data_IF_445784457338
#
_entry.id   IF_445784457338
#
_cell.length_a   1.000
_cell.length_b   1.000
_cell.length_c   1.000
_cell.angle_alpha   90.00
_cell.angle_beta   90.00
_cell.angle_gamma   90.00
#
_symmetry.space_group_name_H-M   'P 1'
#
loop_
_entity.id
_entity.type
_entity.pdbx_description
1 polymer ?
#
# COMPACT_ATOMS: atom_id res chain seq x y z
N UNK A 1 -19.02 -6.46 41.74
CA UNK A 1 -17.74 -6.16 41.07
C UNK A 1 -17.01 -7.27 40.78
N UNK A 2 -16.87 -8.16 39.45
CA UNK A 2 -15.95 -9.28 39.03
C UNK A 2 -14.81 -8.23 38.08
N UNK A 3 -13.81 -8.74 38.76
CA UNK A 3 -12.50 -8.88 38.04
C UNK A 3 -11.94 -8.38 36.86
N UNK A 4 -10.99 -8.05 36.89
CA UNK A 4 -9.85 -7.19 35.81
C UNK A 4 -9.11 -8.42 34.77
N UNK A 5 -10.07 -9.29 33.90
CA UNK A 5 -9.46 -10.70 34.31
C UNK A 5 -9.21 -10.03 32.43
N UNK A 6 -8.15 -9.55 31.95
CA UNK A 6 -7.67 -10.45 30.57
C UNK A 6 -8.99 -10.55 29.77
N UNK A 7 -8.84 -9.68 28.54
CA UNK A 7 -9.04 -9.57 27.22
C UNK A 7 -8.48 -10.36 26.45
N UNK A 8 -8.71 -11.75 25.91
CA UNK A 8 -8.10 -12.34 25.47
C UNK A 8 -7.52 -11.37 24.27
N UNK A 9 -6.35 -11.10 24.02
CA UNK A 9 -5.79 -10.53 23.02
C UNK A 9 -6.24 -11.00 21.53
N UNK A 10 -7.13 -10.83 20.78
CA UNK A 10 -7.61 -11.07 19.57
C UNK A 10 -5.99 -11.62 18.92
N UNK A 11 -6.00 -12.89 18.31
CA UNK A 11 -4.46 -13.05 17.93
C UNK A 11 -5.03 -11.94 16.72
N UNK A 12 -4.23 -11.09 16.60
CA UNK A 12 -3.76 -10.08 14.86
C UNK A 12 -3.27 -11.05 14.14
N UNK A 13 -4.20 -11.74 14.00
CA UNK A 13 -4.13 -12.74 12.34
C UNK A 13 -3.85 -11.25 11.72
N UNK A 14 -2.41 -11.42 11.44
CA UNK A 14 -1.71 -10.97 10.18
C UNK A 14 -2.66 -11.50 8.51
N UNK A 15 -3.92 -11.20 9.03
CA UNK A 15 -4.73 -11.20 7.50
C UNK A 15 -3.28 -10.46 6.72
N UNK A 16 -2.57 -11.16 6.20
CA UNK A 16 -1.68 -10.73 4.96
C UNK A 16 -2.19 -10.57 4.12
N UNK A 17 -2.55 -9.33 3.82
CA UNK A 17 -3.47 -8.64 3.27
C UNK A 17 -2.76 -8.09 2.07
N UNK A 18 -2.61 -9.33 1.24
CA UNK A 18 -1.99 -9.47 -0.14
C UNK A 18 -3.44 -8.67 -1.03
N UNK A 19 -2.91 -7.65 -0.89
CA UNK A 19 -3.64 -6.43 -1.86
C UNK A 19 -3.63 -6.78 -3.07
N UNK A 20 -4.00 -6.89 -4.45
CA UNK A 20 -4.20 -7.17 -6.10
C UNK A 20 -2.40 -6.69 -5.74
N UNK A 21 -1.87 -7.56 -6.63
CA UNK A 21 -0.68 -8.09 -7.03
C UNK A 21 -0.11 -6.55 -8.38
N UNK A 22 0.73 -5.51 -7.27
CA UNK A 22 0.68 -4.42 -7.97
C UNK A 22 1.92 -4.31 -8.63
N UNK A 23 2.72 -5.41 -8.63
CA UNK A 23 3.77 -5.71 -9.40
C UNK A 23 3.86 -5.28 -11.09
N UNK A 24 2.68 -5.81 -11.82
CA UNK A 24 2.59 -5.36 -13.17
C UNK A 24 2.54 -4.06 -13.17
N UNK A 25 1.84 -2.83 -12.44
CA UNK A 25 1.66 -2.02 -12.68
C UNK A 25 3.22 -1.11 -12.32
N UNK A 26 4.02 -1.67 -10.96
CA UNK A 26 5.13 -1.21 -10.82
C UNK A 26 6.39 -1.38 -11.67
N UNK A 27 6.35 -2.61 -12.26
CA UNK A 27 7.15 -2.92 -13.19
C UNK A 27 6.93 -2.08 -14.77
N UNK A 28 5.50 -1.61 -15.18
CA UNK A 28 5.34 -0.80 -16.32
C UNK A 28 6.01 0.60 -15.48
N UNK A 29 5.78 1.21 -14.54
CA UNK A 29 6.07 2.40 -14.29
C UNK A 29 8.00 2.83 -14.00
N UNK A 30 8.38 1.58 -13.44
CA UNK A 30 9.89 1.61 -13.15
C UNK A 30 10.25 1.34 -14.91
N UNK A 31 9.90 1.06 -16.13
CA UNK A 31 10.61 0.93 -17.05
C UNK A 31 10.49 2.34 -17.74
N UNK A 32 11.86 2.90 -18.24
CA UNK A 32 11.86 4.31 -19.03
C UNK A 32 11.48 4.35 -20.15
N UNK A 33 10.93 3.08 -20.84
CA UNK A 33 11.26 3.18 -22.00
C UNK A 33 9.16 3.60 -22.33
N UNK A 34 8.53 3.47 -21.08
CA UNK A 34 7.11 4.06 -20.89
C UNK A 34 6.60 5.26 -20.91
N UNK A 35 7.82 6.10 -20.13
CA UNK A 35 8.02 7.53 -20.16
C UNK A 35 8.55 8.34 -21.20
N UNK A 36 8.34 7.62 -22.68
CA UNK A 36 8.67 8.72 -23.63
C UNK A 36 10.37 8.15 -23.97
N UNK A 37 10.75 7.33 -23.68
CA UNK A 37 12.22 6.39 -23.62
C UNK A 37 13.19 7.82 -22.96
N UNK A 38 13.21 8.00 -21.92
CA UNK A 38 14.01 8.50 -20.54
C UNK A 38 15.52 7.21 -20.39
N UNK A 39 16.40 8.17 -19.84
CA UNK A 39 17.36 7.20 -19.38
C UNK A 39 17.31 6.40 -18.54
N UNK A 40 16.94 6.99 -17.53
CA UNK A 40 16.48 6.22 -16.28
C UNK A 40 14.89 6.69 -15.77
N UNK A 41 14.18 6.24 -14.46
CA UNK A 41 13.29 6.00 -13.95
C UNK A 41 14.00 6.19 -12.44
N UNK A 42 13.89 6.98 -10.84
CA UNK A 42 13.78 6.72 -10.03
C UNK A 42 12.72 6.04 -9.33
N UNK A 43 13.27 5.10 -8.85
CA UNK A 43 11.97 4.41 -7.67
C UNK A 43 12.59 4.75 -6.14
N UNK A 44 11.19 5.50 -5.84
CA UNK A 44 11.79 5.80 -4.02
C UNK A 44 10.33 4.96 -3.39
N UNK A 45 10.82 4.60 -2.28
CA UNK A 45 10.00 4.11 -1.21
C UNK A 45 9.76 4.51 0.21
N UNK A 46 8.72 4.17 0.24
CA UNK A 46 8.17 4.52 1.86
C UNK A 46 6.76 3.22 1.93
N UNK A 47 6.48 3.29 3.44
CA UNK A 47 5.91 2.07 4.00
C UNK A 47 4.74 2.30 3.35
N UNK A 48 3.97 3.31 2.87
CA UNK A 48 2.77 3.29 2.46
C UNK A 48 2.84 3.37 0.75
N UNK A 49 3.42 4.08 0.71
CA UNK A 49 3.86 4.01 -1.13
C UNK A 49 4.97 4.07 -2.41
N UNK A 50 4.66 4.18 -2.95
CA UNK A 50 6.16 3.84 -4.47
C UNK A 50 6.10 5.04 -4.92
N UNK A 51 6.98 5.81 -5.41
CA UNK A 51 7.18 7.02 -6.01
C UNK A 51 8.44 6.69 -7.52
N UNK A 52 7.75 7.04 -8.61
CA UNK A 52 8.84 7.06 -10.00
C UNK A 52 9.24 8.41 -10.29
N UNK A 53 9.95 8.55 -10.62
CA UNK A 53 10.52 10.27 -11.06
C UNK A 53 11.44 9.45 -12.80
N UNK A 54 10.19 10.23 -13.05
CA UNK A 54 11.34 10.67 -14.69
C UNK A 54 11.20 11.51 -15.52
N UNK A 55 12.64 12.57 -15.26
CA UNK A 55 12.65 13.47 -15.21
C UNK A 55 12.06 14.75 -14.37
N UNK A 56 11.23 15.42 -15.03
CA UNK A 56 9.87 16.31 -14.88
C UNK A 56 8.84 15.53 -14.40
N UNK A 57 8.74 14.50 -14.66
CA UNK A 57 7.08 14.08 -13.91
C UNK A 57 6.68 12.86 -13.17
N UNK A 58 6.18 12.85 -12.15
CA UNK A 58 6.81 11.85 -10.90
C UNK A 58 5.36 11.62 -10.66
N UNK A 59 5.11 9.54 -10.47
CA UNK A 59 3.81 9.05 -10.55
C UNK A 59 3.87 8.25 -9.20
N UNK A 60 2.97 8.49 -8.50
CA UNK A 60 2.87 7.57 -7.03
C UNK A 60 1.53 6.42 -6.99
N UNK A 61 1.56 5.72 -6.39
CA UNK A 61 0.83 4.99 -6.40
C UNK A 61 0.86 3.86 -4.79
N UNK A 62 -0.46 4.26 -3.80
CA UNK A 62 -0.29 3.64 -2.77
C UNK A 62 -0.46 2.07 -2.85
N UNK A 63 0.75 1.85 -2.06
CA UNK A 63 0.98 0.04 -1.59
C UNK A 63 -0.25 -0.34 -1.36
N UNK A 64 -0.10 -1.91 -1.82
CA UNK A 64 -2.24 -2.86 -1.44
C UNK A 64 -1.66 -3.28 -0.17
N UNK A 65 -1.00 -2.80 1.03
CA UNK A 65 -0.50 -3.11 2.34
C UNK A 65 -1.80 -2.65 3.15
N UNK A 66 -2.18 -3.65 4.46
CA UNK A 66 -2.87 -3.32 5.05
C UNK A 66 -2.42 -2.42 6.40
N UNK A 67 -2.69 -2.03 7.05
CA UNK A 67 -2.27 -0.88 8.28
C UNK A 67 -3.43 -0.65 9.60
N UNK A 68 -3.51 -1.64 9.96
CA UNK A 68 -4.10 -1.54 11.45
C UNK A 68 -4.45 -0.28 11.90
N UNK A 69 -4.03 0.71 11.99
CA UNK A 69 -4.57 2.01 11.93
C UNK A 69 -4.96 3.29 11.19
N UNK A 70 -4.58 2.74 9.68
CA UNK A 70 -4.78 3.88 8.84
C UNK A 70 -5.99 2.69 7.77
N UNK A 71 -6.41 1.89 7.60
CA UNK A 71 -7.19 1.43 6.70
C UNK A 71 -8.62 1.35 7.93
N UNK A 72 -9.48 2.26 7.46
CA UNK A 72 -10.68 2.47 7.99
C UNK A 72 -11.85 1.05 7.50
N UNK A 73 -12.57 0.36 8.61
CA UNK A 73 -13.27 -0.48 8.35
C UNK A 73 -13.95 0.01 7.69
N UNK A 74 -14.13 -0.90 6.17
CA UNK A 74 -15.80 -0.04 5.50
C UNK A 74 -16.74 0.78 5.64
N UNK A 75 -17.24 1.90 5.50
CA UNK A 75 -18.60 2.75 5.91
C UNK A 75 -20.02 1.38 5.32
N UNK A 76 -20.51 0.66 6.44
CA UNK A 76 -21.75 -0.28 6.29
C UNK A 76 -22.64 1.00 5.78
N UNK A 77 -23.79 1.09 4.94
CA UNK A 77 -24.78 1.78 5.22
C UNK A 77 -25.79 1.00 5.55
N UNK A 78 -26.29 1.83 6.40
CA UNK A 78 -27.53 1.78 7.36
C UNK A 78 -28.64 0.83 6.18
N UNK A 79 -29.42 0.33 6.62
CA UNK A 79 -30.61 0.45 5.85
C UNK A 79 -32.02 0.57 6.79
#
# INVERSE_FOLDING_TARGET
MPDAATLPGRPHQADSGVGPDQQAVIDFLADPATHGGMECVERLETHGNVVFLAGTEAFKIKRAVRFDYMDFPHLRSAA
#
